data_IF_134898741714
#
_entry.id   IF_134898741714
#
_cell.length_a   1.000
_cell.length_b   1.000
_cell.length_c   1.000
_cell.angle_alpha   90.00
_cell.angle_beta   90.00
_cell.angle_gamma   90.00
#
_symmetry.space_group_name_H-M   'P 1'
#
loop_
_entity.id
_entity.type
_entity.pdbx_description
1 polymer ?
#
# COMPACT_ATOMS: atom_id res chain seq x y z
N UNK A 1 25.86 -7.23 0.74
CA UNK A 1 25.33 -6.76 2.15
C UNK A 1 25.17 -7.40 3.66
N UNK A 2 26.05 -7.51 4.47
CA UNK A 2 25.72 -8.65 5.96
C UNK A 2 25.04 -7.62 6.52
N UNK A 3 24.12 -8.47 7.26
CA UNK A 3 23.14 -8.34 8.18
C UNK A 3 24.08 -8.07 9.52
N UNK A 4 25.24 -9.16 9.42
CA UNK A 4 26.09 -9.55 10.51
C UNK A 4 27.22 -8.78 10.51
N UNK A 5 27.58 -8.68 12.04
CA UNK A 5 28.61 -7.76 12.01
C UNK A 5 29.45 -8.55 13.06
N UNK A 6 30.49 -8.76 12.92
CA UNK A 6 31.50 -9.44 14.09
C UNK A 6 31.39 -8.69 15.46
N UNK A 7 31.50 -9.03 16.30
CA UNK A 7 31.84 -8.20 17.83
C UNK A 7 33.43 -8.34 17.73
N UNK A 8 34.32 -8.01 18.78
CA UNK A 8 35.35 -8.26 19.46
C UNK A 8 35.64 -9.49 19.70
N UNK A 9 34.40 -10.01 20.34
CA UNK A 9 34.51 -11.26 21.41
C UNK A 9 33.76 -12.38 20.56
N UNK A 10 33.99 -12.42 19.36
CA UNK A 10 33.46 -13.17 18.07
C UNK A 10 32.00 -13.98 18.08
N UNK A 11 31.16 -13.29 18.90
CA UNK A 11 29.64 -13.14 18.95
C UNK A 11 29.52 -12.33 17.77
N UNK A 12 28.44 -12.64 16.98
CA UNK A 12 27.59 -12.14 16.00
C UNK A 12 26.53 -11.25 15.90
N UNK A 13 26.84 -10.22 15.51
CA UNK A 13 25.27 -8.94 16.22
C UNK A 13 24.44 -8.73 15.13
N UNK A 14 23.36 -8.46 14.86
CA UNK A 14 22.61 -7.98 13.80
C UNK A 14 23.11 -6.14 13.84
N UNK A 15 23.39 -5.67 12.52
CA UNK A 15 23.36 -4.45 12.39
C UNK A 15 22.30 -3.56 12.67
N UNK A 16 22.66 -2.28 13.38
CA UNK A 16 21.34 -1.43 13.74
C UNK A 16 20.79 -1.03 12.85
N UNK A 17 20.63 -0.62 11.61
CA UNK A 17 19.76 -0.71 10.66
C UNK A 17 19.43 0.72 10.17
N UNK A 18 20.28 1.43 11.34
CA UNK A 18 19.39 2.92 11.43
C UNK A 18 19.82 3.87 10.25
N UNK A 19 20.67 3.36 9.17
CA UNK A 19 20.91 3.89 8.18
C UNK A 19 19.98 3.26 6.69
N UNK A 20 19.24 2.69 6.89
CA UNK A 20 18.51 1.62 6.13
C UNK A 20 16.98 2.32 5.73
N UNK A 21 16.56 2.02 4.62
CA UNK A 21 15.50 2.29 4.11
C UNK A 21 14.50 1.35 3.24
N UNK A 22 13.73 0.44 4.26
CA UNK A 22 13.61 -0.42 3.55
C UNK A 22 12.11 -0.21 2.61
N UNK A 23 12.17 -0.37 1.01
CA UNK A 23 11.30 -0.24 -0.13
C UNK A 23 10.62 -1.10 -0.43
N UNK A 24 9.41 -1.11 -0.82
CA UNK A 24 8.82 -2.30 -1.24
C UNK A 24 7.38 -1.67 -2.04
N UNK A 25 7.18 -2.74 -2.76
CA UNK A 25 5.95 -2.44 -4.34
C UNK A 25 4.87 -3.41 -3.55
N UNK A 26 4.16 -2.75 -3.22
CA UNK A 26 2.60 -3.75 -3.22
C UNK A 26 1.10 -3.16 -3.88
N UNK A 27 0.52 -3.96 -4.58
CA UNK A 27 -0.74 -4.15 -5.01
C UNK A 27 -2.25 -4.21 -3.87
N UNK A 28 -2.52 -3.06 -4.20
CA UNK A 28 -3.68 -2.94 -3.31
C UNK A 28 -5.15 -2.98 -3.90
N UNK A 29 -6.24 -3.61 -3.10
CA UNK A 29 -7.33 -3.53 -3.89
C UNK A 29 -8.55 -2.34 -3.15
N UNK A 30 -8.94 -1.59 -3.77
CA UNK A 30 -9.25 -0.40 -3.43
C UNK A 30 -10.50 -1.00 -2.58
N UNK A 31 -11.36 -2.07 -2.94
CA UNK A 31 -11.96 -2.23 -1.67
C UNK A 31 -12.06 -4.03 -1.65
N UNK A 32 -11.85 -4.75 -0.59
CA UNK A 32 -11.93 -5.84 0.17
C UNK A 32 -13.11 -6.68 -0.68
N UNK A 33 -12.32 -7.49 -1.22
CA UNK A 33 -13.20 -8.23 -2.27
C UNK A 33 -14.14 -9.38 -1.51
N UNK A 34 -13.78 -9.68 -0.28
CA UNK A 34 -15.07 -10.46 0.50
C UNK A 34 -15.17 -9.74 1.56
N UNK A 35 -16.07 -9.08 2.42
CA UNK A 35 -16.59 -8.34 3.65
C UNK A 35 -17.39 -9.38 4.23
N UNK A 36 -17.08 -10.07 5.52
CA UNK A 36 -17.84 -10.42 6.00
C UNK A 36 -18.60 -8.87 7.50
N UNK A 37 -19.48 -8.89 7.39
CA UNK A 37 -20.11 -8.09 8.23
C UNK A 37 -21.42 -9.05 9.07
N UNK A 38 -21.55 -8.27 10.45
CA UNK A 38 -22.13 -8.76 11.52
C UNK A 38 -23.16 -8.17 11.31
N UNK A 39 -24.93 -8.06 11.04
CA UNK A 39 -25.73 -8.16 10.90
C UNK A 39 -27.00 -8.52 11.74
N UNK A 40 -28.44 -7.55 12.52
CA UNK A 40 -29.39 -8.39 13.14
C UNK A 40 -30.05 -8.95 11.97
N UNK A 41 -30.95 -9.62 12.23
CA UNK A 41 -32.04 -10.61 11.69
C UNK A 41 -33.30 -10.16 11.08
N UNK A 42 -32.96 -8.35 11.50
CA UNK A 42 -34.10 -7.79 10.55
C UNK A 42 -33.25 -6.25 10.09
N UNK A 43 -32.05 -6.63 10.03
CA UNK A 43 -31.14 -5.54 9.57
C UNK A 43 -30.86 -6.29 7.72
N UNK A 44 -31.00 -5.33 6.81
CA UNK A 44 -30.57 -5.63 5.30
C UNK A 44 -29.38 -5.66 5.38
N UNK A 45 -28.82 -7.43 4.66
CA UNK A 45 -27.09 -6.98 4.14
C UNK A 45 -26.97 -6.01 3.08
N UNK A 46 -25.88 -5.63 3.48
CA UNK A 46 -24.74 -4.34 2.87
C UNK A 46 -24.48 -5.49 1.20
N UNK A 47 -25.08 -4.92 0.56
CA UNK A 47 -24.96 -4.97 -1.03
C UNK A 47 -23.89 -5.42 -1.67
N UNK A 48 -23.13 -5.76 -2.27
CA UNK A 48 -21.47 -5.13 -2.83
C UNK A 48 -21.82 -4.20 -4.37
N UNK A 49 -22.11 -3.26 -4.66
CA UNK A 49 -21.84 -2.72 -5.55
C UNK A 49 -20.87 -3.10 -7.00
N UNK A 50 -20.07 -4.08 -6.86
CA UNK A 50 -19.26 -4.74 -7.38
C UNK A 50 -19.50 -5.79 -7.56
N UNK A 51 -19.92 -6.88 -9.16
CA UNK A 51 -20.39 -7.93 -9.27
C UNK A 51 -19.46 -9.23 -9.12
N UNK A 52 -18.13 -8.59 -9.29
CA UNK A 52 -16.85 -9.62 -9.17
C UNK A 52 -15.44 -8.79 -9.16
N UNK A 53 -14.55 -9.63 -8.20
CA UNK A 53 -13.45 -9.06 -8.07
C UNK A 53 -12.42 -8.21 -9.05
N UNK A 54 -12.52 -8.93 -11.02
CA UNK A 54 -12.20 -8.54 -11.70
C UNK A 54 -12.34 -7.05 -11.85
N UNK A 55 -13.24 -6.38 -11.46
CA UNK A 55 -13.65 -4.73 -11.33
C UNK A 55 -13.37 -3.93 -10.51
N UNK A 56 -13.07 -4.53 -9.29
CA UNK A 56 -12.51 -4.35 -8.20
C UNK A 56 -11.26 -3.22 -8.63
N UNK A 57 -10.89 -2.07 -8.26
CA UNK A 57 -9.63 -1.06 -8.99
C UNK A 57 -8.79 -1.71 -8.33
N UNK A 58 -7.32 -2.56 -8.72
CA UNK A 58 -6.52 -2.86 -7.99
C UNK A 58 -4.99 -1.33 -8.26
N UNK A 59 -4.42 -0.49 -7.15
CA UNK A 59 -3.63 -0.15 -7.13
C UNK A 59 -2.19 -0.62 -6.24
N UNK A 60 -1.10 -0.37 -7.59
CA UNK A 60 0.13 -0.23 -7.04
C UNK A 60 0.83 0.81 -6.07
N UNK A 61 0.90 0.76 -4.88
CA UNK A 61 1.67 1.56 -3.79
C UNK A 61 3.24 1.40 -3.46
N UNK A 62 4.48 2.05 -3.82
CA UNK A 62 5.28 2.02 -2.93
C UNK A 62 5.32 2.56 -1.81
N UNK A 63 6.41 1.97 -0.81
CA UNK A 63 6.00 1.79 0.77
C UNK A 63 7.54 1.74 1.10
N UNK A 64 8.12 2.95 1.36
CA UNK A 64 9.05 3.21 2.37
C UNK A 64 9.44 3.46 3.79
N UNK A 65 9.58 2.60 4.35
CA UNK A 65 9.71 2.42 6.13
C UNK A 65 11.07 2.13 6.57
N UNK A 66 11.40 2.94 7.58
CA UNK A 66 12.76 2.71 7.96
C UNK A 66 12.74 2.54 9.47
N UNK A 67 13.67 1.99 10.04
CA UNK A 67 13.36 1.73 11.73
C UNK A 67 13.33 2.33 12.78
N UNK A 68 11.85 2.07 13.01
CA UNK A 68 11.10 3.42 14.29
C UNK A 68 12.50 3.43 15.13
N UNK A 69 12.52 5.04 15.73
CA UNK A 69 13.31 5.29 16.61
C UNK A 69 13.00 6.74 17.07
N UNK A 70 13.23 6.41 18.49
CA UNK A 70 13.45 8.24 19.02
C UNK A 70 13.74 9.12 18.35
N UNK A 71 13.35 10.32 18.19
CA UNK A 71 13.93 11.55 17.70
C UNK A 71 14.09 12.56 18.88
N UNK A 72 15.40 12.91 18.90
CA UNK A 72 15.78 13.64 20.01
C UNK A 72 15.66 15.34 20.03
N UNK A 73 15.73 15.71 19.02
CA UNK A 73 15.04 17.02 18.34
C UNK A 73 13.79 17.42 18.56
N UNK A 74 12.56 16.28 18.23
CA UNK A 74 11.40 16.40 18.12
C UNK A 74 10.86 15.75 19.40
N UNK A 75 11.88 15.12 20.73
CA UNK A 75 11.24 14.88 21.66
C UNK A 75 10.03 13.40 21.44
N UNK A 76 10.08 13.12 20.49
CA UNK A 76 9.13 12.46 19.87
C UNK A 76 9.64 11.10 19.27
N UNK A 77 8.54 10.01 19.25
CA UNK A 77 9.25 8.45 18.73
C UNK A 77 8.82 8.75 17.21
N UNK A 78 10.23 8.39 16.60
CA UNK A 78 9.38 8.18 14.85
C UNK A 78 9.61 6.84 14.59
N UNK A 79 7.80 6.77 13.92
CA UNK A 79 7.08 4.82 13.62
C UNK A 79 7.80 4.71 12.41
N UNK A 80 8.68 5.07 11.72
CA UNK A 80 9.84 4.56 10.82
C UNK A 80 9.22 4.62 9.64
N UNK A 81 8.01 4.85 9.12
CA UNK A 81 6.54 5.16 8.14
C UNK A 81 7.50 7.03 7.63
N UNK A 82 8.03 6.26 6.34
CA UNK A 82 8.73 7.64 5.20
C UNK A 82 8.00 8.08 4.39
N UNK A 83 6.79 7.57 3.56
CA UNK A 83 5.84 7.90 2.97
C UNK A 83 5.53 6.60 2.15
N UNK A 84 4.14 6.61 1.65
CA UNK A 84 3.45 5.85 0.60
C UNK A 84 3.28 6.48 -0.38
N UNK A 85 3.49 5.95 -1.39
CA UNK A 85 2.57 6.42 -3.09
C UNK A 85 2.43 5.51 -3.77
N UNK A 86 1.42 6.10 -4.77
CA UNK A 86 0.02 5.29 -5.18
C UNK A 86 1.10 5.47 -7.21
N UNK A 87 1.01 4.44 -7.96
CA UNK A 87 1.45 4.32 -9.29
C UNK A 87 -0.11 5.03 -9.76
N UNK A 88 -0.77 5.79 -9.83
CA UNK A 88 -1.85 6.24 -11.03
C UNK A 88 -1.43 6.95 -11.96
N UNK A 89 -2.01 6.97 -12.44
CA UNK A 89 -2.22 8.42 -13.69
C UNK A 89 -3.82 8.62 -13.96
N UNK A 90 -4.23 10.21 -14.32
CA UNK A 90 -4.94 10.35 -15.00
C UNK A 90 -5.65 9.99 -16.55
N UNK A 91 -6.57 9.54 -17.14
CA UNK A 91 -6.42 9.00 -18.07
C UNK A 91 -8.00 9.28 -18.55
N UNK A 92 -7.92 10.09 -20.13
CA UNK A 92 -9.29 10.12 -20.31
C UNK A 92 -10.40 8.12 -20.41
N UNK A 93 -11.52 8.34 -20.34
CA UNK A 93 -11.84 6.86 -20.73
C UNK A 93 -11.59 6.73 -22.24
N UNK A 94 -11.26 5.61 -22.63
CA UNK A 94 -11.06 5.41 -23.88
C UNK A 94 -12.88 4.55 -25.00
N UNK A 95 -13.29 4.22 -23.83
CA UNK A 95 -14.34 3.53 -24.40
C UNK A 95 -15.83 4.36 -23.50
N UNK A 96 -16.85 4.24 -24.23
CA UNK A 96 -18.30 4.56 -23.32
C UNK A 96 -18.59 3.40 -22.77
N UNK A 97 -18.92 3.08 -21.35
CA UNK A 97 -20.10 2.33 -20.48
C UNK A 97 -20.78 2.89 -19.92
N UNK A 98 -21.85 2.14 -19.48
CA UNK A 98 -23.02 2.18 -18.59
C UNK A 98 -22.84 3.08 -17.53
N UNK A 99 -21.96 3.17 -17.06
CA UNK A 99 -21.41 4.04 -15.78
C UNK A 99 -19.99 5.12 -16.30
N UNK A 100 -19.83 5.48 -17.40
CA UNK A 100 -18.55 6.27 -17.64
C UNK A 100 -18.66 6.83 -19.00
N UNK A 101 -19.35 7.63 -19.31
CA UNK A 101 -19.06 8.27 -20.39
C UNK A 101 -17.66 8.46 -21.45
N UNK A 102 -17.37 8.05 -22.57
CA UNK A 102 -16.01 8.29 -23.45
C UNK A 102 -15.66 9.59 -23.09
N UNK A 103 -14.31 9.93 -22.76
CA UNK A 103 -13.50 11.14 -22.14
C UNK A 103 -13.94 11.54 -20.56
N UNK A 104 -13.96 10.71 -20.04
CA UNK A 104 -14.28 10.99 -18.45
C UNK A 104 -12.76 11.06 -17.75
N UNK A 105 -11.97 11.99 -17.33
CA UNK A 105 -11.26 11.85 -16.93
C UNK A 105 -10.89 10.87 -15.37
N UNK A 106 -10.42 9.71 -15.82
CA UNK A 106 -10.30 8.45 -15.07
C UNK A 106 -8.93 8.34 -14.18
N UNK A 107 -8.86 8.11 -13.14
CA UNK A 107 -7.52 7.41 -12.40
C UNK A 107 -7.52 5.77 -12.13
N UNK A 108 -6.80 5.78 -13.16
CA UNK A 108 -6.17 4.24 -13.54
C UNK A 108 -5.06 3.99 -13.05
N UNK A 109 -4.92 2.71 -12.18
CA UNK A 109 -3.98 1.82 -12.14
C UNK A 109 -2.78 1.88 -13.15
N UNK A 110 -1.30 2.22 -12.83
CA UNK A 110 -0.35 2.08 -13.93
C UNK A 110 0.76 0.92 -13.54
N UNK A 111 1.00 0.08 -13.88
CA UNK A 111 1.63 -1.18 -13.98
C UNK A 111 3.37 -0.69 -14.06
N UNK A 112 4.26 -0.56 -13.30
CA UNK A 112 5.69 -0.63 -13.14
C UNK A 112 6.38 -1.71 -13.66
N UNK A 113 6.63 -1.40 -14.91
CA UNK A 113 7.64 -2.58 -15.29
C UNK A 113 9.25 -2.34 -15.49
N UNK A 114 9.84 -2.96 -15.28
CA UNK A 114 11.66 -2.46 -15.05
C UNK A 114 11.92 -2.76 -16.06
#
# INVERSE_FOLDING_TARGET
MSFLQPTSNGKQVFVDMNSYIHVDEKWFYLTKVKRKFYAYADEVAPTSRVKSKKFITKVMFLAAVARPRYDFHKTAIFDGNIGIWSFVVRQPAQRNSKNRAKGTMLTVPQSVTR
#
